data_IF_131373630229
#
_entry.id   IF_131373630229
#
_cell.length_a   1.000
_cell.length_b   1.000
_cell.length_c   1.000
_cell.angle_alpha   90.00
_cell.angle_beta   90.00
_cell.angle_gamma   90.00
#
_symmetry.space_group_name_H-M   'P 1'
#
loop_
_entity.id
_entity.type
_entity.pdbx_description
1 polymer ?
#
# COMPACT_ATOMS: atom_id res chain seq x y z
N UNK A 1 -9.35 -8.56 -14.75
CA UNK A 1 -10.35 -9.56 -14.91
C UNK A 1 -10.13 -11.09 -14.84
N UNK A 2 -9.00 -11.74 -15.37
CA UNK A 2 -8.57 -12.44 -15.42
C UNK A 2 -7.99 -13.54 -14.02
N UNK A 3 -7.86 -12.24 -13.23
CA UNK A 3 -7.15 -12.52 -11.86
C UNK A 3 -7.47 -13.78 -11.39
N UNK A 4 -6.29 -14.90 -10.70
CA UNK A 4 -6.43 -15.80 -9.90
C UNK A 4 -5.71 -16.60 -8.52
N UNK A 5 -4.99 -15.36 -8.36
CA UNK A 5 -4.37 -15.33 -6.77
C UNK A 5 -3.34 -14.43 -7.24
N UNK A 6 -2.10 -14.95 -6.70
CA UNK A 6 -0.90 -14.38 -6.93
C UNK A 6 0.32 -15.46 -6.61
N UNK A 7 1.16 -14.81 -7.00
CA UNK A 7 2.40 -16.22 -7.88
C UNK A 7 3.03 -15.67 -6.11
N UNK A 8 4.13 -16.75 -5.86
CA UNK A 8 4.77 -16.19 -4.47
C UNK A 8 6.23 -15.56 -5.00
N UNK A 9 6.61 -14.88 -4.16
CA UNK A 9 8.10 -14.21 -4.39
C UNK A 9 8.75 -14.50 -3.72
N UNK A 10 10.50 -14.32 -3.46
CA UNK A 10 11.35 -14.11 -2.88
C UNK A 10 12.02 -12.44 -2.88
N UNK A 11 12.43 -12.51 -1.38
CA UNK A 11 12.79 -10.96 -1.21
C UNK A 11 13.22 -10.72 0.62
N UNK A 12 13.69 -9.60 1.00
CA UNK A 12 14.00 -8.94 1.71
C UNK A 12 13.92 -7.65 2.02
N UNK A 13 13.69 -6.78 2.52
CA UNK A 13 14.22 -5.80 3.12
C UNK A 13 14.19 -5.15 4.75
N UNK A 14 15.44 -4.80 4.96
CA UNK A 14 15.88 -3.94 5.91
C UNK A 14 16.25 -2.53 5.82
N UNK A 15 15.72 -2.05 7.51
CA UNK A 15 15.79 -0.51 7.18
C UNK A 15 16.05 -0.13 8.53
N UNK A 16 17.15 1.10 8.39
CA UNK A 16 17.24 1.73 9.65
C UNK A 16 16.26 3.00 10.17
N UNK A 17 15.44 2.61 11.30
CA UNK A 17 14.76 3.85 11.84
C UNK A 17 15.64 4.63 12.83
N UNK A 18 15.65 6.07 12.79
CA UNK A 18 16.12 6.69 13.58
C UNK A 18 15.55 8.01 14.03
N UNK A 19 15.58 8.33 14.95
CA UNK A 19 14.95 10.02 15.34
C UNK A 19 15.00 11.24 13.97
N UNK A 20 14.22 11.60 13.16
CA UNK A 20 14.70 12.66 12.50
C UNK A 20 15.93 13.72 13.23
N UNK A 21 15.76 14.08 14.10
CA UNK A 21 16.86 15.41 14.71
C UNK A 21 18.29 14.72 14.70
N UNK A 22 17.88 13.48 15.36
CA UNK A 22 19.59 13.02 15.14
C UNK A 22 20.18 12.40 14.03
N UNK A 23 19.16 11.86 13.31
CA UNK A 23 19.85 11.56 11.82
C UNK A 23 20.29 13.16 10.96
N UNK A 24 19.95 13.79 11.02
CA UNK A 24 20.41 15.09 10.90
C UNK A 24 21.74 15.93 11.12
N UNK A 25 21.45 15.56 12.41
CA UNK A 25 22.66 16.22 12.87
C UNK A 25 24.03 15.63 12.98
N UNK A 26 24.17 14.19 12.45
CA UNK A 26 25.02 13.46 12.14
C UNK A 26 25.07 13.35 10.65
N UNK A 27 24.71 14.10 10.32
CA UNK A 27 24.96 14.67 8.49
C UNK A 27 24.27 13.04 8.09
N UNK A 28 23.22 11.97 8.41
CA UNK A 28 22.84 11.16 7.70
C UNK A 28 22.19 11.03 6.62
N UNK A 29 22.18 10.59 5.30
CA UNK A 29 21.07 10.58 4.28
C UNK A 29 19.98 10.14 4.84
N UNK A 30 18.81 10.62 4.50
CA UNK A 30 17.08 10.63 5.19
C UNK A 30 16.84 9.67 3.69
N UNK A 31 16.42 8.92 3.80
CA UNK A 31 15.35 8.38 2.10
C UNK A 31 13.96 8.56 2.27
N UNK A 32 13.62 8.86 3.58
CA UNK A 32 12.35 9.22 3.69
C UNK A 32 11.87 9.33 5.44
N UNK A 33 10.86 9.49 5.54
CA UNK A 33 10.34 9.22 6.96
C UNK A 33 8.89 8.55 7.27
N UNK A 34 8.85 7.94 8.54
CA UNK A 34 7.92 7.29 8.81
C UNK A 34 7.11 8.15 9.25
N UNK A 35 5.81 8.79 9.09
CA UNK A 35 5.17 9.76 9.36
C UNK A 35 4.02 9.22 10.48
N UNK A 36 3.39 8.08 10.01
CA UNK A 36 2.59 7.18 11.10
C UNK A 36 2.13 5.76 10.55
N UNK A 37 1.30 5.06 11.47
CA UNK A 37 0.60 3.78 11.44
C UNK A 37 -0.50 3.11 11.48
N UNK A 38 -1.40 2.28 11.36
CA UNK A 38 -2.68 2.12 11.98
C UNK A 38 -2.37 0.61 11.43
N UNK A 39 -3.06 -0.25 12.78
CA UNK A 39 -3.68 -1.52 12.20
C UNK A 39 -4.96 -1.79 12.96
N UNK A 40 -5.48 -2.94 12.35
CA UNK A 40 -6.87 -3.42 12.77
C UNK A 40 -7.08 -4.81 12.56
N UNK A 41 -7.84 -5.55 13.02
CA UNK A 41 -8.10 -6.98 12.77
C UNK A 41 -9.63 -6.92 12.06
N UNK A 42 -10.45 -7.76 11.05
CA UNK A 42 -11.10 -7.81 10.38
C UNK A 42 -12.81 -8.76 11.64
N UNK A 43 -12.09 -9.23 12.01
CA UNK A 43 -12.84 -10.54 12.87
C UNK A 43 -13.84 -11.32 12.22
N UNK A 44 -13.69 -10.98 10.86
CA UNK A 44 -14.83 -11.96 10.07
C UNK A 44 -14.02 -13.42 9.83
N UNK A 45 -13.73 -13.83 9.44
CA UNK A 45 -13.14 -14.71 8.35
C UNK A 45 -11.18 -14.86 8.95
N UNK A 46 -11.06 -16.42 8.68
CA UNK A 46 -9.61 -16.55 8.78
C UNK A 46 -8.84 -16.35 7.43
N UNK A 47 -9.23 -16.99 6.15
CA UNK A 47 -8.80 -16.49 5.24
C UNK A 47 -9.08 -15.37 4.11
N UNK A 48 -10.64 -15.05 4.09
CA UNK A 48 -10.76 -13.82 3.48
C UNK A 48 -11.11 -12.62 4.29
N UNK A 49 -10.65 -11.42 3.53
CA UNK A 49 -11.31 -10.38 3.81
C UNK A 49 -12.59 -10.12 4.18
N UNK A 50 -12.96 -9.12 5.36
CA UNK A 50 -14.65 -8.75 5.73
C UNK A 50 -14.61 -7.60 3.73
N UNK A 51 -15.73 -8.56 3.15
CA UNK A 51 -15.95 -7.86 1.65
C UNK A 51 -16.16 -6.75 1.63
N UNK A 52 -16.46 -5.98 2.60
CA UNK A 52 -16.49 -3.93 2.52
C UNK A 52 -15.20 -3.38 2.66
N UNK A 53 -14.46 -3.83 3.18
CA UNK A 53 -12.81 -3.54 3.19
C UNK A 53 -12.79 -2.86 4.32
N UNK A 54 -13.84 -3.49 5.74
CA UNK A 54 -13.85 -2.59 7.02
C UNK A 54 -12.70 -2.29 7.73
N UNK A 55 -11.72 -3.05 7.59
CA UNK A 55 -10.71 -3.31 8.60
C UNK A 55 -9.55 -2.93 7.81
N UNK A 56 -9.58 -3.00 6.54
CA UNK A 56 -8.71 -2.41 5.87
C UNK A 56 -8.61 -0.74 5.81
N UNK A 57 -9.57 -0.14 5.82
CA UNK A 57 -10.31 1.08 6.14
C UNK A 57 -9.70 1.69 7.06
N UNK A 58 -10.14 0.65 8.19
CA UNK A 58 -9.54 1.50 9.87
C UNK A 58 -8.50 1.37 9.85
N UNK A 59 -7.47 0.81 9.41
CA UNK A 59 -6.23 0.42 9.59
C UNK A 59 -5.56 1.91 9.01
N UNK A 60 -6.51 2.12 7.62
CA UNK A 60 -5.90 3.71 6.88
C UNK A 60 -6.20 4.97 7.68
N UNK A 61 -7.05 4.67 7.79
CA UNK A 61 -7.44 5.99 8.71
C UNK A 61 -7.09 6.18 9.77
N UNK A 62 -6.82 5.03 10.80
CA UNK A 62 -5.79 5.13 12.03
C UNK A 62 -4.26 5.08 11.20
N UNK A 63 -3.80 5.03 10.58
CA UNK A 63 -2.52 5.65 9.81
C UNK A 63 -2.86 7.10 9.87
N UNK A 64 -3.21 7.49 8.56
CA UNK A 64 -3.69 9.01 8.45
C UNK A 64 -3.96 10.08 10.33
N UNK A 65 -4.06 9.84 11.33
CA UNK A 65 -4.81 9.79 12.30
C UNK A 65 -3.23 9.97 12.91
N UNK A 66 -2.81 9.34 13.21
CA UNK A 66 -1.13 8.98 13.61
C UNK A 66 -0.20 9.64 13.19
N UNK A 67 -0.45 9.86 11.93
CA UNK A 67 0.50 11.14 10.86
C UNK A 67 0.06 12.32 11.16
N UNK A 68 -1.28 12.76 11.63
CA UNK A 68 -1.92 13.88 11.91
C UNK A 68 -2.26 14.95 10.11
N UNK A 69 -2.61 13.58 9.28
CA UNK A 69 -2.47 13.77 7.98
C UNK A 69 -3.89 13.55 7.34
N UNK A 70 -4.96 14.52 6.50
CA UNK A 70 -5.74 14.52 6.09
C UNK A 70 -5.89 13.33 4.68
N UNK A 71 -6.94 12.60 4.32
CA UNK A 71 -6.65 11.55 3.03
C UNK A 71 -6.59 12.88 1.68
N UNK A 72 -6.89 13.81 1.64
CA UNK A 72 -6.38 14.72 0.68
C UNK A 72 -5.32 15.04 0.42
N UNK A 73 -4.03 15.10 1.18
CA UNK A 73 -2.74 15.00 1.53
C UNK A 73 -1.71 13.94 1.38
N UNK A 74 -2.38 12.86 1.11
CA UNK A 74 -1.75 11.52 0.52
C UNK A 74 -1.83 11.58 -0.89
N UNK A 75 -0.82 11.16 -2.08
CA UNK A 75 -0.05 11.29 -3.54
C UNK A 75 -0.37 9.82 -3.75
N UNK A 76 -0.56 8.88 -2.86
CA UNK A 76 -0.51 7.49 -3.68
C UNK A 76 -0.27 6.56 -2.72
N UNK A 77 -1.34 5.49 -3.23
CA UNK A 77 -1.64 4.20 -2.43
C UNK A 77 -1.11 3.00 -3.15
N UNK A 78 0.47 2.38 -2.51
CA UNK A 78 0.86 0.97 -2.73
C UNK A 78 -0.06 0.36 -2.04
N UNK A 79 -0.92 -0.68 -2.97
CA UNK A 79 -1.81 -1.29 -2.42
C UNK A 79 -1.35 -2.90 -1.75
N UNK A 80 -1.93 -3.45 -0.82
CA UNK A 80 -1.49 -4.94 -1.17
C UNK A 80 -1.77 -5.84 -2.21
N UNK A 81 -3.06 -5.64 -2.76
CA UNK A 81 -2.96 -6.08 -3.94
C UNK A 81 -2.75 -7.72 -4.53
N UNK A 82 -2.68 -8.63 -4.31
CA UNK A 82 -2.39 -9.94 -3.86
C UNK A 82 -3.18 -10.61 -5.59
N UNK A 83 -4.15 -10.23 -6.16
CA UNK A 83 -4.76 -10.60 -7.24
C UNK A 83 -5.82 -11.69 -7.06
N UNK A 84 -6.04 -11.58 -5.87
CA UNK A 84 -7.15 -12.41 -5.73
C UNK A 84 -8.78 -11.67 -5.60
N UNK A 85 -9.60 -12.02 -6.19
CA UNK A 85 -11.39 -11.78 -6.34
C UNK A 85 -11.47 -10.89 -5.41
N UNK A 86 -11.60 -11.38 -4.17
CA UNK A 86 -12.27 -11.09 -2.81
C UNK A 86 -11.17 -9.85 -2.23
N UNK A 87 -9.73 -9.97 -2.53
CA UNK A 87 -8.96 -9.45 -1.63
C UNK A 87 -9.39 -7.72 -2.25
N UNK A 88 -9.05 -7.92 -3.46
CA UNK A 88 -8.60 -6.37 -4.54
C UNK A 88 -10.06 -5.66 -4.36
N UNK A 89 -11.29 -6.63 -4.27
CA UNK A 89 -12.19 -6.08 -4.09
C UNK A 89 -12.39 -5.00 -2.77
N UNK A 90 -12.34 -6.11 -1.83
CA UNK A 90 -12.29 -5.72 -0.26
C UNK A 90 -11.08 -4.38 -0.34
N UNK A 91 -10.00 -4.45 -0.68
CA UNK A 91 -9.25 -2.99 -0.74
C UNK A 91 -9.73 -1.92 -1.52
N UNK A 92 -10.00 -2.35 -2.80
CA UNK A 92 -10.34 -0.93 -3.67
C UNK A 92 -11.63 -0.99 -3.07
N UNK A 93 -12.88 -1.31 -2.50
CA UNK A 93 -13.59 -0.62 -1.48
C UNK A 93 -12.73 0.44 -0.45
N UNK A 94 -12.23 0.27 0.35
CA UNK A 94 -11.61 0.32 1.71
C UNK A 94 -10.89 2.24 0.92
N UNK A 95 -9.95 1.36 -0.11
CA UNK A 95 -8.97 2.96 -0.56
C UNK A 95 -10.36 3.88 -0.96
N UNK A 96 -11.44 3.93 -1.28
CA UNK A 96 -11.91 4.58 -2.34
C UNK A 96 -12.68 5.13 -1.10
N UNK A 97 -13.19 4.74 -0.20
CA UNK A 97 -13.76 4.89 0.82
C UNK A 97 -13.02 6.10 1.65
N UNK A 98 -11.82 6.03 2.05
CA UNK A 98 -10.88 7.06 2.15
C UNK A 98 -10.40 8.02 1.39
N UNK A 99 -9.64 7.51 0.56
CA UNK A 99 -8.93 9.03 -0.30
C UNK A 99 -10.23 9.23 -1.78
N UNK A 100 -11.44 8.58 -1.84
CA UNK A 100 -12.16 9.03 -3.32
C UNK A 100 -11.12 8.18 -4.26
N UNK A 101 -12.22 7.98 -5.64
CA UNK A 101 -11.83 7.19 -6.31
C UNK A 101 -10.49 7.88 -7.43
N UNK A 102 -10.51 8.50 -7.35
CA UNK A 102 -9.26 8.89 -8.24
C UNK A 102 -7.59 9.44 -7.61
N UNK A 103 -7.76 8.49 -6.41
CA UNK A 103 -6.16 8.95 -5.52
C UNK A 103 -5.36 7.59 -6.58
N UNK A 104 -3.94 8.36 -6.84
CA UNK A 104 -3.28 7.06 -7.87
C UNK A 104 -3.53 6.29 -6.47
N UNK A 105 -3.06 5.08 -7.61
CA UNK A 105 -2.46 3.50 -6.48
C UNK A 105 -2.31 2.66 -7.78
N UNK A 106 -1.47 1.71 -6.69
CA UNK A 106 -0.79 0.18 -7.57
C UNK A 106 -0.28 -0.83 -6.95
N UNK A 107 -0.32 -1.97 -7.46
CA UNK A 107 0.39 -3.05 -6.29
C UNK A 107 1.81 -3.54 -7.54
N UNK A 108 2.93 -3.47 -6.42
CA UNK A 108 4.14 -4.19 -7.23
C UNK A 108 4.59 -5.30 -6.76
N UNK A 109 3.49 -6.16 -6.76
CA UNK A 109 3.43 -7.42 -7.13
C UNK A 109 3.63 -8.24 -8.02
N UNK A 110 2.79 -7.99 -9.18
CA UNK A 110 2.83 -8.03 -10.60
C UNK A 110 4.33 -8.61 -10.88
N UNK A 111 4.95 -7.36 -10.47
CA UNK A 111 6.83 -7.35 -10.74
C UNK A 111 7.74 -8.43 -9.42
N UNK A 112 7.29 -8.38 -8.41
CA UNK A 112 8.24 -8.74 -7.00
C UNK A 112 7.56 -10.26 -6.85
N UNK A 113 6.36 -10.75 -7.08
CA UNK A 113 5.65 -11.47 -6.53
C UNK A 113 5.06 -10.88 -5.39
N UNK A 114 4.74 -11.98 -4.67
CA UNK A 114 4.06 -12.07 -3.14
C UNK A 114 5.16 -12.46 -2.39
N UNK A 115 5.99 -11.97 -1.55
CA UNK A 115 7.11 -11.87 -0.75
C UNK A 115 6.87 -12.39 0.88
N UNK A 116 5.97 -12.65 1.07
CA UNK A 116 4.43 -13.29 2.57
C UNK A 116 5.28 -11.84 3.33
N UNK A 117 6.15 -12.92 3.83
CA UNK A 117 6.71 -12.27 5.47
C UNK A 117 7.15 -11.01 5.40
N UNK A 118 8.40 -10.85 4.35
CA UNK A 118 8.99 -9.80 3.93
C UNK A 118 7.91 -8.59 2.88
N UNK A 119 6.33 -9.02 2.26
CA UNK A 119 6.09 -8.08 1.40
C UNK A 119 5.63 -7.12 1.76
N UNK A 120 5.74 -6.51 3.19
CA UNK A 120 5.29 -5.27 3.23
C UNK A 120 6.73 -4.09 3.61
N UNK A 121 7.87 -4.97 3.66
CA UNK A 121 8.86 -4.53 3.89
C UNK A 121 9.42 -4.19 2.80
N UNK A 122 9.38 -4.62 1.75
CA UNK A 122 9.55 -4.73 0.07
C UNK A 122 8.99 -3.87 -0.50
N UNK A 123 7.61 -3.50 0.00
CA UNK A 123 6.53 -2.47 -0.52
C UNK A 123 6.95 -0.99 -0.07
N UNK A 124 7.00 -1.04 1.42
CA UNK A 124 7.82 0.08 1.48
C UNK A 124 9.63 1.01 0.97
N UNK A 125 10.16 -0.27 0.64
CA UNK A 125 11.28 0.03 -0.01
C UNK A 125 10.80 0.60 -1.31
N UNK A 126 10.06 -0.17 -2.40
CA UNK A 126 9.58 0.48 -3.34
C UNK A 126 8.58 1.78 -2.82
N UNK A 127 8.18 2.32 -1.80
CA UNK A 127 7.37 3.32 -1.81
C UNK A 127 9.09 4.72 -1.83
N UNK A 128 9.62 4.36 -1.11
CA UNK A 128 10.71 5.45 -0.89
C UNK A 128 11.45 5.37 -1.91
N UNK A 129 11.90 4.02 -3.09
CA UNK A 129 12.21 4.68 -4.20
C UNK A 129 11.13 5.42 -5.48
N UNK A 130 9.90 4.60 -5.06
CA UNK A 130 9.19 5.90 -5.81
C UNK A 130 9.15 7.69 -5.42
N UNK A 131 9.26 7.33 -4.33
CA UNK A 131 9.28 9.13 -3.83
C UNK A 131 10.69 9.91 -4.47
N UNK A 132 12.22 8.93 -4.66
CA UNK A 132 13.30 9.80 -4.63
C UNK A 132 13.35 9.57 -6.53
N UNK A 133 12.82 8.95 -7.30
CA UNK A 133 12.61 9.05 -8.47
C UNK A 133 10.96 9.84 -9.10
N UNK A 134 10.95 10.69 -7.97
CA UNK A 134 9.75 11.29 -8.53
C UNK A 134 8.46 10.73 -9.53
N UNK A 135 8.15 9.38 -9.17
CA UNK A 135 7.13 8.68 -9.63
C UNK A 135 5.97 7.88 -8.89
N UNK A 136 4.50 7.96 -8.98
CA UNK A 136 3.91 6.76 -8.80
C UNK A 136 4.25 5.19 -10.02
N UNK A 137 4.27 4.50 -9.31
CA UNK A 137 4.45 3.15 -9.74
C UNK A 137 3.26 2.66 -9.92
N UNK A 138 3.88 1.84 -11.53
CA UNK A 138 2.28 0.72 -12.07
C UNK A 138 2.00 -0.60 -11.73
N UNK A 139 1.56 -0.74 -12.23
CA UNK A 139 0.54 -2.65 -11.99
C UNK A 139 1.61 -3.02 -12.86
N UNK A 140 2.49 -3.58 -12.79
CA UNK A 140 3.04 -4.94 -13.73
C UNK A 140 1.90 -5.78 -13.88
N UNK A 141 1.68 -6.35 -15.20
CA UNK A 141 0.72 -7.47 -15.52
C UNK A 141 -0.75 -7.08 -15.78
N UNK A 142 -0.79 -5.51 -15.59
CA UNK A 142 -2.17 -5.19 -15.53
C UNK A 142 -2.67 -4.91 -17.16
N UNK A 143 -3.17 -5.88 -18.03
CA UNK A 143 -3.65 -5.59 -18.82
C UNK A 143 -4.57 -5.00 -19.42
N UNK A 144 -5.85 -5.45 -18.53
CA UNK A 144 -7.67 -5.49 -18.30
C UNK A 144 -7.49 -5.10 -17.07
N UNK A 145 -8.70 -3.74 -16.82
CA UNK A 145 -9.12 -3.25 -15.75
C UNK A 145 -10.18 -4.32 -15.35
N UNK A 146 -10.54 -4.33 -14.27
CA UNK A 146 -11.52 -4.62 -13.92
C UNK A 146 -13.39 -3.45 -13.29
N UNK A 147 -13.62 -3.63 -14.89
CA UNK A 147 -14.79 -2.41 -14.04
C UNK A 147 -15.59 -2.74 -13.36
N UNK A 148 -15.62 -3.55 -12.63
CA UNK A 148 -16.76 -4.02 -11.37
C UNK A 148 -16.10 -3.47 -10.13
N UNK A 149 -14.30 -2.83 -10.03
CA UNK A 149 -14.13 -2.29 -9.18
C UNK A 149 -14.05 -0.61 -8.81
N UNK A 150 -14.63 -0.06 -8.26
CA UNK A 150 -15.04 1.48 -7.88
C UNK A 150 -13.05 2.46 -8.46
N UNK A 151 -12.55 1.62 -8.08
CA UNK A 151 -10.70 2.25 -8.52
C UNK A 151 -10.38 1.31 -9.36
N UNK A 152 -9.39 2.74 -10.31
CA UNK A 152 -8.65 2.05 -11.72
C UNK A 152 -7.43 2.17 -10.69
N UNK A 153 -6.57 1.34 -10.42
CA UNK A 153 -5.45 0.81 -10.60
C UNK A 153 -4.35 1.23 -11.36
N UNK A 154 -3.52 2.18 -11.45
CA UNK A 154 -2.50 2.79 -12.11
C UNK A 154 -1.66 1.26 -13.43
N UNK A 155 -1.74 1.47 -14.85
CA UNK A 155 -1.43 0.03 -15.17
C UNK A 155 0.22 0.30 -15.66
N UNK A 156 1.03 1.32 -15.87
CA UNK A 156 2.12 2.10 -15.75
C UNK A 156 2.56 3.21 -14.70
N UNK A 157 3.87 3.30 -14.63
CA UNK A 157 4.57 4.17 -13.85
C UNK A 157 4.14 5.41 -14.82
N UNK A 158 3.92 6.81 -13.54
CA UNK A 158 3.62 8.10 -14.01
C UNK A 158 4.55 8.81 -13.57
N UNK A 159 5.35 9.71 -14.38
CA UNK A 159 6.02 10.74 -13.74
C UNK A 159 5.21 11.31 -12.73
N UNK A 160 5.49 12.05 -11.33
CA UNK A 160 4.65 12.52 -10.14
C UNK A 160 6.12 13.08 -9.17
N UNK A 161 5.62 14.10 -8.50
CA UNK A 161 5.95 14.50 -7.37
C UNK A 161 5.84 14.59 -6.09
N UNK A 162 5.37 12.41 -5.86
CA UNK A 162 4.73 12.63 -4.43
C UNK A 162 5.80 12.83 -3.22
N UNK A 163 5.05 13.20 -2.36
CA UNK A 163 5.27 13.88 -1.29
C UNK A 163 5.13 12.73 0.00
N UNK A 164 4.04 12.05 -0.04
CA UNK A 164 3.13 11.11 0.96
C UNK A 164 2.69 9.88 0.07
N UNK A 165 3.13 8.79 0.74
CA UNK A 165 2.91 7.65 -0.15
C UNK A 165 2.18 6.60 1.67
N UNK A 166 0.96 6.16 1.01
CA UNK A 166 0.65 4.90 2.16
C UNK A 166 1.05 3.40 1.40
N UNK A 167 1.49 2.92 2.02
CA UNK A 167 1.88 1.65 2.08
C UNK A 167 0.61 0.16 3.03
N UNK A 168 0.17 -0.35 2.30
CA UNK A 168 -0.74 -1.68 3.14
C UNK A 168 -0.44 -2.52 2.82
N UNK A 169 -0.91 -3.49 3.68
CA UNK A 169 -0.71 -4.64 4.00
C UNK A 169 -1.76 -5.39 4.92
N UNK A 170 -1.92 -6.34 4.13
CA UNK A 170 -3.36 -7.36 4.84
C UNK A 170 -2.74 -8.60 4.49
N UNK A 171 -3.05 -9.75 5.74
CA UNK A 171 -3.11 -10.70 6.01
C UNK A 171 -3.90 -11.91 6.69
N UNK A 172 -3.89 -13.43 6.51
CA UNK A 172 -4.75 -14.10 7.04
C UNK A 172 -5.00 -13.92 8.40
N UNK A 173 -6.30 -14.31 8.92
CA UNK A 173 -6.55 -13.80 10.36
C UNK A 173 -7.15 -12.73 10.49
N UNK A 174 -7.62 -11.36 9.27
CA UNK A 174 -7.82 -10.49 9.39
C UNK A 174 -7.39 -9.34 9.67
N UNK A 175 -5.72 -9.82 9.42
CA UNK A 175 -5.03 -8.53 10.17
C UNK A 175 -4.40 -7.80 9.32
N UNK A 176 -4.86 -6.34 9.08
CA UNK A 176 -4.77 -5.05 8.32
C UNK A 176 -3.82 -4.31 9.07
N UNK A 177 -2.54 -3.64 7.88
CA UNK A 177 -1.92 -2.72 8.68
C UNK A 177 -1.29 -1.61 7.52
N UNK A 178 -1.64 -0.27 7.95
CA UNK A 178 -1.51 1.00 6.90
C UNK A 178 0.07 1.80 7.19
N UNK A 179 0.83 1.95 6.50
CA UNK A 179 1.92 2.83 6.94
C UNK A 179 2.28 4.33 5.87
N UNK A 180 2.20 5.05 6.67
CA UNK A 180 2.58 6.65 5.68
C UNK A 180 3.98 7.04 6.14
#
# INVERSE_FOLDING_TARGET
RSRDGFMMGEGAAMFVLEDAERARRRGATIFGYLLGGGTSVDAWNATAPHPEGVGAELAMRRALRDAGLRPDQVDYVNFHGTGTPLGDAAESNAVVNVFGPHIAASSIKGAVGHTIAAAGAVEAAACLAALRLGLHPGTVGLEQLDESLPLRPLAQSVHAAPSVMLSNSFGFGGQNSALL
#
